data_IF_395891080098
#
_entry.id   IF_395891080098
#
_cell.length_a   1.000
_cell.length_b   1.000
_cell.length_c   1.000
_cell.angle_alpha   90.00
_cell.angle_beta   90.00
_cell.angle_gamma   90.00
#
_symmetry.space_group_name_H-M   'P 1'
#
loop_
_entity.id
_entity.type
_entity.pdbx_description
1 polymer ?
#
# COMPACT_ATOMS: atom_id res chain seq x y z
N UNK A 1 -30.45 61.51 0.30
CA UNK A 1 -29.86 61.08 -0.81
C UNK A 1 -30.32 59.73 -1.20
N UNK A 2 -30.99 59.04 -2.29
CA UNK A 2 -31.48 58.25 -3.20
C UNK A 2 -31.12 56.55 -2.56
N UNK A 3 -32.49 55.87 -2.97
CA UNK A 3 -32.64 54.97 -2.98
C UNK A 3 -31.87 53.84 -3.63
N UNK A 4 -31.57 52.27 -3.61
CA UNK A 4 -32.07 51.56 -4.27
C UNK A 4 -32.07 49.79 -4.14
N UNK A 5 -33.29 49.54 -3.88
CA UNK A 5 -33.42 47.86 -4.05
C UNK A 5 -33.06 47.45 -5.43
N UNK A 6 -32.42 46.08 -5.04
CA UNK A 6 -32.92 44.54 -5.90
C UNK A 6 -32.57 43.83 -4.95
N UNK A 7 -33.24 42.57 -5.52
CA UNK A 7 -34.12 41.61 -6.07
C UNK A 7 -33.83 40.16 -6.56
N UNK A 8 -34.32 39.57 -5.67
CA UNK A 8 -34.45 38.04 -5.67
C UNK A 8 -34.77 37.59 -6.74
N UNK A 9 -33.77 36.57 -6.34
CA UNK A 9 -34.27 34.98 -8.19
C UNK A 9 -33.91 34.36 -8.15
N UNK A 10 -34.53 32.49 -7.69
CA UNK A 10 -34.61 31.49 -7.36
C UNK A 10 -34.51 30.96 -9.04
N UNK A 11 -33.35 29.84 -8.71
CA UNK A 11 -32.65 29.18 -9.81
C UNK A 11 -33.59 27.61 -9.62
N UNK A 12 -34.94 27.81 -10.80
CA UNK A 12 -35.64 26.22 -10.74
C UNK A 12 -34.88 25.53 -11.46
N UNK A 13 -34.82 24.28 -11.05
CA UNK A 13 -34.35 22.73 -12.49
C UNK A 13 -35.23 22.87 -13.36
N UNK A 14 -34.15 22.76 -14.65
CA UNK A 14 -35.34 22.04 -15.52
C UNK A 14 -34.96 20.59 -16.02
N UNK A 15 -35.80 19.47 -16.15
CA UNK A 15 -35.78 18.02 -16.73
C UNK A 15 -35.17 17.76 -17.47
N UNK A 16 -34.08 16.94 -17.65
CA UNK A 16 -33.26 16.70 -19.26
C UNK A 16 -34.47 15.96 -19.90
N UNK A 17 -34.05 16.46 -21.31
CA UNK A 17 -34.69 16.09 -22.48
C UNK A 17 -34.17 14.67 -22.67
N UNK A 18 -35.18 13.11 -23.00
CA UNK A 18 -34.85 11.76 -23.64
C UNK A 18 -34.92 11.80 -25.02
N UNK A 19 -33.60 11.74 -25.90
CA UNK A 19 -33.30 11.88 -26.88
C UNK A 19 -32.78 9.92 -27.29
N UNK A 20 -33.77 9.65 -27.85
CA UNK A 20 -34.31 8.05 -28.71
C UNK A 20 -32.67 8.52 -29.78
N UNK A 21 -32.01 7.25 -29.66
CA UNK A 21 -31.28 6.99 -30.58
C UNK A 21 -31.63 5.35 -31.14
N UNK A 22 -32.24 5.40 -32.65
CA UNK A 22 -31.90 4.43 -33.19
C UNK A 22 -31.34 3.59 -33.93
N UNK A 23 -30.41 3.08 -33.83
CA UNK A 23 -29.76 2.34 -34.97
C UNK A 23 -29.42 0.56 -34.69
N UNK A 24 -30.73 -0.10 -35.65
CA UNK A 24 -30.26 -1.34 -35.83
C UNK A 24 -29.25 -2.61 -35.10
N UNK A 25 -29.98 -3.52 -34.79
CA UNK A 25 -29.36 -4.86 -33.65
C UNK A 25 -29.60 -5.45 -35.08
N UNK A 26 -28.11 -6.04 -35.99
CA UNK A 26 -27.98 -7.04 -36.53
C UNK A 26 -27.92 -8.15 -35.73
N UNK A 27 -29.10 -9.30 -35.61
CA UNK A 27 -29.37 -10.78 -35.56
C UNK A 27 -28.23 -11.48 -35.23
N UNK A 28 -27.19 -11.44 -34.86
CA UNK A 28 -25.99 -12.31 -34.88
C UNK A 28 -26.96 -13.37 -33.59
N UNK A 29 -27.21 -14.43 -34.25
CA UNK A 29 -27.48 -15.49 -33.42
C UNK A 29 -25.99 -15.97 -32.31
N UNK A 30 -25.53 -15.79 -31.68
CA UNK A 30 -24.81 -15.98 -30.62
C UNK A 30 -25.28 -17.64 -29.58
N UNK A 31 -24.90 -18.78 -30.32
CA UNK A 31 -25.00 -20.04 -29.37
C UNK A 31 -24.72 -19.78 -27.79
N UNK A 32 -25.55 -19.55 -26.95
CA UNK A 32 -25.29 -19.45 -25.43
C UNK A 32 -25.11 -20.98 -25.04
N UNK A 33 -23.95 -21.78 -25.41
CA UNK A 33 -23.67 -23.04 -24.79
C UNK A 33 -23.81 -23.04 -23.19
N UNK A 34 -24.29 -23.69 -22.56
CA UNK A 34 -23.96 -23.58 -21.02
C UNK A 34 -22.87 -23.09 -20.65
N UNK A 35 -22.24 -22.40 -20.28
CA UNK A 35 -21.37 -22.04 -19.37
C UNK A 35 -21.50 -22.34 -17.74
N UNK A 36 -21.35 -24.08 -17.54
CA UNK A 36 -21.47 -24.54 -16.35
C UNK A 36 -20.48 -23.53 -15.56
N UNK A 37 -21.05 -22.72 -14.80
CA UNK A 37 -20.57 -21.85 -13.64
C UNK A 37 -20.81 -22.68 -12.74
N UNK A 38 -19.49 -23.23 -12.48
CA UNK A 38 -19.22 -24.51 -11.22
C UNK A 38 -19.37 -23.65 -9.63
N UNK A 39 -20.93 -24.21 -9.44
CA UNK A 39 -21.09 -23.74 -7.95
C UNK A 39 -20.51 -23.98 -6.65
N UNK A 40 -19.48 -24.45 -6.71
CA UNK A 40 -18.44 -24.54 -6.02
C UNK A 40 -17.82 -23.35 -5.05
N UNK A 41 -17.65 -22.13 -6.30
CA UNK A 41 -16.88 -21.01 -5.71
C UNK A 41 -17.74 -19.98 -4.97
N UNK A 42 -19.09 -20.16 -5.13
CA UNK A 42 -19.85 -18.97 -4.21
C UNK A 42 -20.16 -19.55 -2.90
N UNK A 43 -19.77 -20.60 -2.35
CA UNK A 43 -20.26 -21.22 -1.09
C UNK A 43 -18.83 -21.08 -0.20
N UNK A 44 -17.57 -21.29 -1.22
CA UNK A 44 -16.35 -20.76 -0.64
C UNK A 44 -16.13 -19.55 0.01
N UNK A 45 -16.81 -19.00 -0.96
CA UNK A 45 -16.44 -17.33 -0.77
C UNK A 45 -17.45 -17.00 0.82
N UNK A 46 -18.52 -17.45 0.40
CA UNK A 46 -19.40 -17.12 1.46
C UNK A 46 -18.59 -17.70 3.12
N UNK A 47 -18.05 -18.88 2.77
CA UNK A 47 -17.79 -19.22 3.99
C UNK A 47 -16.83 -18.82 4.89
N UNK A 48 -15.42 -18.07 3.87
CA UNK A 48 -14.21 -17.05 4.02
C UNK A 48 -14.72 -15.77 4.64
N UNK A 49 -16.02 -15.22 4.44
CA UNK A 49 -16.33 -14.29 4.79
C UNK A 49 -16.84 -13.97 5.69
N UNK A 50 -17.87 -15.13 6.49
CA UNK A 50 -18.44 -15.78 7.70
C UNK A 50 -17.23 -16.24 8.75
N UNK A 51 -16.21 -16.29 8.19
CA UNK A 51 -15.02 -16.94 8.92
C UNK A 51 -14.19 -15.65 9.62
N UNK A 52 -14.23 -14.57 8.81
CA UNK A 52 -13.59 -12.81 8.44
C UNK A 52 -14.28 -12.24 10.02
N UNK A 53 -15.63 -12.33 9.63
CA UNK A 53 -16.71 -12.08 10.40
C UNK A 53 -16.47 -12.09 12.28
N UNK A 54 -16.50 -13.37 11.93
CA UNK A 54 -16.60 -13.98 13.05
C UNK A 54 -15.13 -13.84 14.25
N UNK A 55 -13.75 -13.53 13.52
CA UNK A 55 -12.61 -13.01 13.62
C UNK A 55 -12.62 -11.41 14.00
N UNK A 56 -13.72 -10.81 13.30
CA UNK A 56 -13.68 -9.32 13.49
C UNK A 56 -14.43 -9.43 14.90
N UNK A 57 -15.31 -9.95 14.94
CA UNK A 57 -16.02 -10.23 16.38
C UNK A 57 -14.79 -10.17 17.81
N UNK A 58 -14.03 -10.66 17.52
CA UNK A 58 -13.05 -11.13 18.66
C UNK A 58 -12.26 -10.01 19.00
N UNK A 59 -12.46 -9.00 18.22
CA UNK A 59 -11.09 -8.09 17.75
C UNK A 59 -11.52 -6.59 18.94
N UNK A 60 -10.13 -6.60 19.81
CA UNK A 60 -10.35 -5.46 20.86
C UNK A 60 -10.38 -4.04 20.32
N UNK A 61 -11.52 -3.33 19.73
CA UNK A 61 -11.76 -1.66 19.16
C UNK A 61 -11.72 -0.90 20.44
N UNK A 62 -11.37 0.67 20.32
CA UNK A 62 -11.36 1.49 21.06
C UNK A 62 -12.70 1.97 21.21
N UNK A 63 -12.64 2.96 22.29
CA UNK A 63 -14.07 3.87 21.96
C UNK A 63 -14.77 4.10 20.99
N UNK A 64 -13.57 4.35 20.23
CA UNK A 64 -14.25 4.67 18.17
C UNK A 64 -14.55 3.57 17.72
N UNK A 65 -14.47 2.52 17.96
CA UNK A 65 -14.41 1.01 17.27
C UNK A 65 -13.28 1.03 16.50
N UNK A 66 -12.12 1.69 16.83
CA UNK A 66 -10.69 1.27 15.57
C UNK A 66 -9.56 0.42 16.70
N UNK A 67 -8.96 0.41 15.97
CA UNK A 67 -7.21 -0.43 16.07
C UNK A 67 -6.66 -0.09 15.72
N UNK A 68 -5.08 0.04 15.85
CA UNK A 68 -3.91 0.37 15.46
C UNK A 68 -3.43 -0.83 14.05
N UNK A 69 -3.72 -0.51 12.86
CA UNK A 69 -2.95 -0.97 12.33
C UNK A 69 -1.74 -0.87 11.43
N UNK A 70 -0.49 -1.60 11.66
CA UNK A 70 1.02 -1.30 10.99
C UNK A 70 1.05 -1.89 9.59
N UNK A 71 1.67 -1.10 8.75
CA UNK A 71 1.70 -1.64 7.32
C UNK A 71 3.36 -2.05 7.52
N UNK A 72 4.09 -3.00 6.66
CA UNK A 72 5.22 -3.77 6.95
C UNK A 72 5.70 -4.50 5.27
N UNK A 73 6.68 -3.58 5.14
CA UNK A 73 7.14 -4.76 3.84
C UNK A 73 7.73 -6.01 4.36
N UNK A 74 6.88 -6.89 2.96
CA UNK A 74 7.09 -8.75 3.30
C UNK A 74 8.71 -8.78 3.01
N UNK A 75 9.04 -7.63 2.19
CA UNK A 75 10.53 -8.40 1.71
C UNK A 75 11.69 -8.07 2.88
N UNK A 76 11.85 -6.39 3.03
CA UNK A 76 12.64 -6.01 3.88
C UNK A 76 12.51 -6.15 5.43
N UNK A 77 11.45 -6.36 6.11
CA UNK A 77 10.95 -6.29 7.23
C UNK A 77 10.43 -4.95 7.68
N UNK A 78 10.70 -4.03 6.98
CA UNK A 78 10.04 -2.45 7.35
C UNK A 78 9.07 -2.07 7.87
N UNK A 79 8.86 -1.49 8.52
CA UNK A 79 7.96 -0.65 8.88
C UNK A 79 7.40 0.44 7.93
N UNK A 80 6.56 0.34 7.10
CA UNK A 80 6.56 1.42 6.29
C UNK A 80 5.76 2.29 6.70
N UNK A 81 4.28 2.12 7.54
CA UNK A 81 3.43 3.37 7.69
C UNK A 81 2.55 2.67 9.02
N UNK A 82 1.54 3.59 9.94
CA UNK A 82 0.97 3.24 10.34
C UNK A 82 -0.62 3.81 10.56
N UNK A 83 -1.36 3.09 10.34
CA UNK A 83 -2.82 4.02 10.38
C UNK A 83 -3.93 2.85 11.21
N UNK A 84 -5.28 3.70 11.51
CA UNK A 84 -6.19 3.16 12.27
C UNK A 84 -7.20 2.50 11.32
N UNK A 85 -7.72 1.22 11.95
CA UNK A 85 -8.45 0.19 10.95
C UNK A 85 -10.11 0.65 11.90
N UNK A 86 -11.24 0.49 11.50
CA UNK A 86 -12.41 -0.03 12.21
C UNK A 86 -12.12 -1.27 11.26
N UNK A 87 -13.69 -2.34 11.98
CA UNK A 87 -14.09 -3.39 11.40
C UNK A 87 -14.42 -3.58 10.08
N UNK A 88 -14.55 -2.40 9.08
CA UNK A 88 -14.88 -2.26 7.37
C UNK A 88 -13.33 -1.99 6.94
N UNK A 89 -12.50 -1.79 7.45
CA UNK A 89 -11.30 -1.60 7.02
C UNK A 89 -10.83 -2.68 7.06
N UNK A 90 -10.70 -3.51 8.14
CA UNK A 90 -10.03 -5.12 7.97
C UNK A 90 -10.83 -5.73 6.83
N UNK A 91 -11.65 -5.92 6.85
CA UNK A 91 -13.03 -6.70 6.06
C UNK A 91 -12.64 -6.49 4.44
N UNK A 92 -12.34 -5.08 4.17
CA UNK A 92 -11.90 -5.07 2.92
C UNK A 92 -10.31 -4.95 2.44
N UNK A 93 -9.63 -4.58 3.40
CA UNK A 93 -8.01 -5.22 3.64
C UNK A 93 -7.78 -6.84 3.34
N UNK A 94 -9.03 -7.78 3.49
CA UNK A 94 -8.60 -9.22 3.74
C UNK A 94 -9.57 -9.27 2.18
N UNK A 95 -10.47 -8.87 1.77
CA UNK A 95 -11.40 -9.00 0.34
C UNK A 95 -10.39 -8.78 -0.87
N UNK A 96 -9.93 -7.62 -0.64
CA UNK A 96 -9.35 -7.15 -1.70
C UNK A 96 -7.44 -6.78 -1.84
N UNK A 97 -7.08 -7.29 -0.60
CA UNK A 97 -5.80 -7.76 -0.61
C UNK A 97 -4.92 -6.37 -0.85
N UNK A 98 -5.23 -5.01 -0.17
CA UNK A 98 -4.85 -3.66 -0.17
C UNK A 98 -4.69 -3.53 0.84
N UNK A 99 -3.98 -2.56 1.45
CA UNK A 99 -3.79 -2.07 2.34
C UNK A 99 -5.05 -1.22 2.56
N UNK A 100 -6.35 -0.96 3.23
CA UNK A 100 -7.57 -0.06 3.52
C UNK A 100 -7.60 0.43 5.19
N UNK A 101 -7.32 1.77 5.45
CA UNK A 101 -7.46 2.16 6.67
C UNK A 101 -8.59 2.76 7.05
N UNK A 102 -8.94 3.63 7.73
CA UNK A 102 -9.78 4.45 8.18
C UNK A 102 -9.22 6.04 8.86
N UNK A 103 -9.80 7.11 8.15
CA UNK A 103 -9.31 8.03 8.19
C UNK A 103 -9.83 8.76 9.53
N UNK A 104 -9.83 9.06 10.66
CA UNK A 104 -10.44 9.41 11.45
C UNK A 104 -10.72 10.91 11.55
N UNK A 105 -10.08 11.52 10.63
CA UNK A 105 -10.12 12.91 10.31
C UNK A 105 -11.56 13.39 9.08
N UNK A 106 -11.82 12.40 8.29
CA UNK A 106 -12.54 11.85 6.94
C UNK A 106 -13.81 11.07 7.67
N UNK A 107 -13.85 10.97 8.51
CA UNK A 107 -14.54 9.07 9.05
C UNK A 107 -14.91 8.80 7.69
N UNK A 108 -14.22 8.41 6.77
CA UNK A 108 -14.00 7.36 5.68
C UNK A 108 -12.90 6.49 5.80
N UNK A 109 -13.14 5.24 5.01
CA UNK A 109 -12.26 4.13 4.39
C UNK A 109 -11.07 5.12 3.77
N UNK A 110 -9.87 4.43 3.59
CA UNK A 110 -9.31 5.15 2.72
C UNK A 110 -7.92 3.91 2.49
N UNK A 111 -7.68 3.57 1.22
CA UNK A 111 -7.41 2.75 0.52
C UNK A 111 -5.75 3.18 -0.37
N UNK A 112 -5.05 2.89 0.90
CA UNK A 112 -3.60 3.48 0.40
C UNK A 112 -3.18 3.21 -0.96
N UNK A 113 -2.86 3.62 -1.79
CA UNK A 113 -2.49 3.83 -2.99
C UNK A 113 -3.58 4.58 -3.83
N UNK A 114 -4.86 4.53 -3.81
CA UNK A 114 -6.13 5.30 -4.29
C UNK A 114 -5.58 6.36 -5.50
N UNK A 115 -4.96 7.58 -4.86
CA UNK A 115 -4.57 8.68 -5.76
C UNK A 115 -3.29 8.27 -6.15
N UNK A 116 -2.29 7.64 -5.52
CA UNK A 116 -0.49 7.95 -6.20
C UNK A 116 -0.42 6.88 -6.50
N UNK A 117 -1.24 5.72 -7.01
CA UNK A 117 -0.36 4.38 -7.38
C UNK A 117 0.12 3.34 -6.55
N UNK A 118 0.68 3.88 -5.76
CA UNK A 118 1.37 3.47 -4.73
C UNK A 118 1.24 2.82 -4.14
N UNK A 119 -0.05 1.75 -4.27
CA UNK A 119 -0.76 0.61 -3.43
C UNK A 119 0.04 -0.28 -2.31
N UNK A 120 0.09 -0.59 -1.47
CA UNK A 120 0.47 -1.97 -0.83
C UNK A 120 -0.24 -3.24 -0.99
N UNK A 121 0.04 -4.37 -1.55
CA UNK A 121 -0.59 -5.55 -1.85
C UNK A 121 -0.12 -6.71 -0.50
N UNK A 122 -1.23 -6.85 -0.03
CA UNK A 122 -1.52 -7.47 1.40
C UNK A 122 -1.19 -9.04 1.05
N UNK A 123 -0.27 -9.89 1.67
CA UNK A 123 0.26 -10.88 1.30
C UNK A 123 -0.51 -11.71 2.78
N UNK A 124 -0.17 -10.64 4.18
CA UNK A 124 -1.40 -11.95 5.18
C UNK A 124 -1.64 -10.38 5.88
N UNK A 125 -2.33 -10.81 7.28
CA UNK A 125 -2.75 -10.30 8.13
C UNK A 125 -2.73 -10.91 9.15
N UNK A 126 -2.04 -10.42 10.53
CA UNK A 126 -1.23 -10.73 11.81
C UNK A 126 -2.32 -10.12 12.35
N UNK A 127 -2.78 -10.45 13.66
CA UNK A 127 -3.42 -9.71 14.58
C UNK A 127 -2.59 -9.89 15.92
N UNK A 128 -2.69 -9.23 17.15
CA UNK A 128 -1.48 -9.22 18.30
C UNK A 128 -2.46 -10.46 19.34
N UNK A 129 -1.32 -11.00 20.46
CA UNK A 129 -2.13 -11.82 21.27
C UNK A 129 -3.44 -11.25 22.46
N UNK A 130 -3.66 -10.18 22.72
CA UNK A 130 -4.50 -9.17 23.13
C UNK A 130 -5.80 -8.61 22.01
N UNK A 131 -5.14 -8.64 20.91
CA UNK A 131 -6.27 -8.19 19.60
C UNK A 131 -6.42 -7.32 19.70
N UNK A 132 -5.77 -6.41 19.80
CA UNK A 132 -5.75 -4.64 19.39
C UNK A 132 -5.01 -3.83 18.63
N UNK A 133 -4.28 -4.79 18.33
CA UNK A 133 -3.34 -4.37 16.89
C UNK A 133 -3.33 -5.14 15.91
N UNK A 134 -3.00 -5.10 14.10
CA UNK A 134 -2.87 -5.60 13.31
C UNK A 134 -1.90 -5.01 12.75
N UNK A 135 -1.29 -6.28 12.27
CA UNK A 135 0.22 -5.96 10.87
C UNK A 135 -0.83 -6.25 9.83
N UNK A 136 -0.67 -5.10 8.91
CA UNK A 136 -0.55 -5.96 7.27
C UNK A 136 0.92 -6.15 6.66
N UNK A 137 1.12 -7.30 6.77
CA UNK A 137 2.26 -7.89 5.57
C UNK A 137 1.70 -7.54 4.52
N UNK A 138 2.85 -6.79 3.89
CA UNK A 138 2.74 -6.99 2.36
C UNK A 138 3.38 -6.25 1.38
N UNK A 139 3.66 -5.79 0.37
CA UNK A 139 4.43 -5.62 -0.84
C UNK A 139 4.08 -3.93 -1.22
N UNK A 140 5.01 -3.19 -0.96
CA UNK A 140 4.69 -2.01 -1.82
C UNK A 140 4.66 -1.20 -3.18
N UNK A 141 3.87 -0.93 -4.06
CA UNK A 141 4.39 -1.08 -5.42
C UNK A 141 5.13 0.61 -5.46
N UNK A 142 5.41 1.19 -4.76
CA UNK A 142 6.05 2.24 -5.57
C UNK A 142 6.24 2.67 -3.34
N UNK A 143 6.82 4.26 -3.31
CA UNK A 143 7.24 4.63 -2.28
C UNK A 143 5.96 4.96 -1.05
N UNK A 144 6.12 4.40 -0.21
CA UNK A 144 5.06 4.54 0.79
C UNK A 144 4.49 6.10 1.28
N UNK A 145 5.21 6.95 1.64
CA UNK A 145 5.25 8.35 2.14
C UNK A 145 4.81 8.98 1.03
N UNK A 146 4.55 10.32 0.85
CA UNK A 146 3.88 11.37 0.58
C UNK A 146 5.42 12.22 -0.20
N UNK A 147 6.00 12.10 0.76
CA UNK A 147 7.93 12.62 0.30
C UNK A 147 8.78 11.61 -0.86
N UNK A 148 8.22 10.55 -1.05
CA UNK A 148 9.08 10.26 -2.03
C UNK A 148 9.29 8.84 -0.89
N UNK A 149 9.65 9.06 0.15
CA UNK A 149 10.25 7.87 0.63
C UNK A 149 9.88 6.67 1.11
N UNK A 150 10.55 5.56 1.06
CA UNK A 150 9.96 4.10 0.90
C UNK A 150 9.08 3.72 2.63
N UNK A 151 8.90 4.51 3.27
CA UNK A 151 8.44 4.46 4.74
C UNK A 151 8.03 6.15 5.20
N UNK A 152 7.49 5.80 6.23
CA UNK A 152 7.03 7.02 6.95
C UNK A 152 8.15 7.16 7.78
N UNK A 153 8.61 6.55 8.73
CA UNK A 153 9.71 5.96 9.98
C UNK A 153 11.46 6.33 9.17
N UNK A 154 11.43 7.61 8.43
CA UNK A 154 12.96 7.99 8.03
C UNK A 154 13.75 8.89 7.99
N UNK A 155 13.28 9.66 10.08
CA UNK A 155 14.45 9.95 10.83
C UNK A 155 13.92 9.72 11.96
N UNK A 156 15.42 9.94 12.59
CA UNK A 156 15.65 9.12 13.74
C UNK A 156 15.56 10.54 15.16
N UNK A 157 15.23 10.08 16.26
CA UNK A 157 15.52 11.06 17.53
C UNK A 157 16.61 11.86 17.76
N UNK A 158 18.05 10.99 17.30
CA UNK A 158 19.43 11.67 17.37
C UNK A 158 19.32 12.69 16.00
N UNK A 159 19.10 12.29 14.78
CA UNK A 159 19.07 12.62 13.40
C UNK A 159 18.38 14.54 14.21
N UNK A 160 17.87 14.35 14.51
CA UNK A 160 16.51 15.34 14.89
C UNK A 160 17.14 16.23 16.25
N UNK A 161 17.88 15.67 17.10
CA UNK A 161 18.69 16.09 18.25
C UNK A 161 20.39 16.92 17.90
N UNK A 162 20.82 16.08 16.66
CA UNK A 162 22.18 17.08 16.11
C UNK A 162 22.04 18.17 14.84
N UNK A 163 21.74 19.32 15.89
CA UNK A 163 21.62 20.25 15.25
C UNK A 163 22.91 20.74 14.03
N UNK A 164 23.20 20.20 13.01
CA UNK A 164 24.30 20.58 11.91
C UNK A 164 24.89 19.35 11.81
N UNK A 165 25.12 18.46 11.38
CA UNK A 165 25.33 17.67 10.25
C UNK A 165 24.39 16.99 9.34
N UNK A 166 25.04 16.63 7.99
CA UNK A 166 24.54 16.46 6.83
C UNK A 166 23.88 14.95 7.47
N UNK A 167 22.40 14.86 7.10
CA UNK A 167 20.73 14.05 7.47
C UNK A 167 21.34 12.55 6.41
N UNK A 168 22.19 11.63 6.87
CA UNK A 168 22.23 10.25 6.28
C UNK A 168 21.30 9.83 6.89
N UNK A 169 20.14 9.65 5.66
CA UNK A 169 19.19 8.97 5.96
C UNK A 169 18.89 7.66 6.56
N UNK A 170 19.05 7.39 7.71
CA UNK A 170 19.45 5.91 8.35
C UNK A 170 17.54 5.10 7.89
N UNK A 171 17.30 4.87 7.42
CA UNK A 171 16.59 3.96 7.10
C UNK A 171 16.32 2.74 7.82
N UNK A 172 15.18 2.69 8.65
CA UNK A 172 14.82 1.18 9.12
C UNK A 172 14.82 0.05 8.68
N UNK A 173 15.78 -0.26 8.18
CA UNK A 173 15.67 -1.25 7.07
C UNK A 173 16.43 -2.30 8.36
N UNK A 174 16.32 -3.99 8.62
CA UNK A 174 17.32 -4.90 8.96
C UNK A 174 18.98 -4.46 8.45
N UNK A 175 19.78 -5.11 9.31
CA UNK A 175 21.64 -4.88 8.50
C UNK A 175 21.55 -5.44 7.74
N UNK A 176 20.65 -6.88 7.45
CA UNK A 176 21.10 -7.87 5.98
C UNK A 176 20.48 -7.09 4.44
N UNK A 177 19.36 -6.28 4.68
CA UNK A 177 18.99 -5.37 3.91
C UNK A 177 19.48 -4.38 3.77
N UNK A 178 19.60 -3.58 4.64
CA UNK A 178 20.75 -2.29 4.68
C UNK A 178 21.96 -2.62 3.29
N UNK A 179 22.74 -4.13 4.27
CA UNK A 179 23.89 -4.62 3.26
C UNK A 179 23.47 -4.63 1.85
N UNK A 180 22.73 -5.42 1.44
CA UNK A 180 22.05 -5.66 0.19
C UNK A 180 21.81 -4.33 -0.76
N UNK A 181 20.96 -3.38 -0.11
CA UNK A 181 21.31 -2.42 -1.00
C UNK A 181 22.54 -1.73 -1.55
N UNK A 182 23.50 -1.60 -0.10
CA UNK A 182 25.13 -1.05 -0.39
C UNK A 182 25.30 -2.22 -1.35
N UNK A 183 25.25 -3.21 -1.42
CA UNK A 183 25.92 -4.08 -2.83
C UNK A 183 25.60 -3.57 -4.03
N UNK A 184 23.44 -3.48 -4.00
CA UNK A 184 23.23 -2.90 -5.01
C UNK A 184 23.56 -2.01 -5.80
N UNK A 185 23.87 -0.79 -4.69
CA UNK A 185 24.11 0.67 -5.50
C UNK A 185 25.68 0.65 -5.80
N UNK A 186 26.78 -0.28 -5.02
CA UNK A 186 27.76 -0.74 -5.92
C UNK A 186 28.27 -1.41 -7.25
N UNK A 187 27.14 -2.34 -7.23
CA UNK A 187 27.16 -2.79 -8.74
C UNK A 187 26.40 -1.83 -9.74
N UNK A 188 26.03 -0.94 -9.88
CA UNK A 188 25.39 0.14 -10.52
C UNK A 188 26.59 1.03 -10.83
N UNK A 189 27.71 1.10 -9.89
CA UNK A 189 29.41 1.71 -9.70
C UNK A 189 29.97 1.47 -10.68
N UNK A 190 29.61 -0.30 -10.79
CA UNK A 190 30.56 -0.80 -12.37
C UNK A 190 30.72 -0.19 -13.06
N UNK A 191 29.76 0.10 -13.78
CA UNK A 191 29.95 0.94 -15.19
C UNK A 191 30.48 2.28 -15.18
N UNK A 192 30.98 2.81 -13.88
CA UNK A 192 31.09 4.52 -13.99
C UNK A 192 32.65 3.81 -13.69
N UNK A 193 33.76 4.33 -14.47
CA UNK A 193 35.03 4.77 -14.46
C UNK A 193 35.61 5.11 -12.70
N UNK A 194 36.33 4.87 -12.45
CA UNK A 194 37.20 5.40 -11.29
C UNK A 194 38.31 5.11 -10.88
N UNK A 195 38.75 6.72 -10.52
CA UNK A 195 40.17 6.86 -9.86
C UNK A 195 40.18 6.32 -8.76
N UNK A 196 41.57 5.31 -8.19
CA UNK A 196 41.63 4.91 -7.45
C UNK A 196 41.12 3.02 -6.95
N UNK A 197 41.33 2.85 -5.79
CA UNK A 197 41.30 0.97 -5.26
C UNK A 197 40.18 1.22 -5.26
N UNK A 198 39.48 0.26 -6.22
CA UNK A 198 37.95 -0.40 -5.72
C UNK A 198 37.25 -0.66 -4.58
N UNK A 199 36.53 -0.53 -4.03
CA UNK A 199 35.84 -1.30 -3.07
C UNK A 199 35.89 -2.88 -2.94
N UNK A 200 36.05 -3.74 -1.76
CA UNK A 200 36.02 -4.94 -1.79
C UNK A 200 35.18 -5.76 -2.58
N UNK A 201 33.70 -5.11 -2.76
CA UNK A 201 32.37 -5.21 -3.46
C UNK A 201 32.77 -5.66 -4.45
N UNK A 202 33.16 -4.62 -4.95
CA UNK A 202 33.37 -4.19 -6.37
C UNK A 202 34.38 -5.04 -7.03
N UNK A 203 35.53 -5.23 -6.57
CA UNK A 203 36.52 -6.36 -6.96
C UNK A 203 35.95 -7.78 -6.96
N UNK A 204 35.31 -8.54 -5.93
CA UNK A 204 34.22 -9.46 -6.52
C UNK A 204 33.98 -9.22 -7.31
N UNK A 205 32.57 -8.38 -8.05
CA UNK A 205 31.71 -8.61 -8.35
C UNK A 205 32.22 -8.47 -10.35
N UNK A 206 33.84 -8.22 -10.11
CA UNK A 206 34.66 -7.55 -11.14
C UNK A 206 35.23 -9.16 -11.84
N UNK A 207 35.88 -9.89 -10.79
CA UNK A 207 36.19 -11.26 -11.08
C UNK A 207 35.38 -12.63 -11.03
N UNK A 208 34.60 -12.44 -11.60
CA UNK A 208 34.12 -14.38 -11.50
C UNK A 208 34.34 -15.56 -11.07
N UNK A 209 35.37 -15.21 -11.18
CA UNK A 209 36.26 -16.81 -10.84
C UNK A 209 36.53 -16.33 -9.22
N UNK A 210 37.06 -15.16 -9.08
CA UNK A 210 37.63 -14.84 -7.35
C UNK A 210 36.28 -15.03 -6.40
N UNK A 211 35.42 -14.15 -7.08
CA UNK A 211 33.99 -14.66 -6.69
C UNK A 211 33.44 -16.03 -6.02
N UNK A 212 33.35 -16.73 -7.08
CA UNK A 212 33.24 -18.42 -7.56
C UNK A 212 33.92 -18.88 -6.27
N UNK A 213 34.89 -18.53 -6.19
CA UNK A 213 36.66 -19.07 -5.03
C UNK A 213 36.15 -18.51 -3.76
N UNK A 214 35.03 -17.70 -3.29
CA UNK A 214 34.74 -17.09 -2.12
C UNK A 214 33.13 -18.11 -1.61
N UNK A 215 32.39 -18.14 -2.70
CA UNK A 215 31.11 -18.67 -2.50
C UNK A 215 31.05 -20.35 -2.55
N UNK A 216 32.10 -21.14 -3.22
CA UNK A 216 32.16 -22.63 -2.66
C UNK A 216 33.48 -22.79 -1.79
N UNK A 217 32.49 -23.92 -1.17
CA UNK A 217 33.39 -24.01 -0.01
C UNK A 217 34.80 -25.28 -0.12
#
# INVERSE_FOLDING_TARGET
MSTSYFGCQSLRFSPAKRLFVSTNFSSRKFRCGPAFASTSDFGKDLSLQMKVEMLLDSMKWDDKGLAVAIAQNVDTGAILMQGFANREAVATTASQRKATFYSRSRSQLWTKGETSNNFINIHDIFIDCDRDSIIYLGKPDGPTCHTGAETCYYTSLDDLMESQQEVNHKLALSTLYSLESTISERKVEIAVPQNGKPSWTRRLLLDNNLLCSKISP
#
